data_IF_214393419177
#
_entry.id   IF_214393419177
#
_cell.length_a   1.000
_cell.length_b   1.000
_cell.length_c   1.000
_cell.angle_alpha   90.00
_cell.angle_beta   90.00
_cell.angle_gamma   90.00
#
_symmetry.space_group_name_H-M   'P 1'
#
loop_
_entity.id
_entity.type
_entity.pdbx_description
1 polymer ?
#
# COMPACT_ATOMS: atom_id res chain seq x y z
N UNK A 1 5.32 -4.68 -56.66
CA UNK A 1 6.22 -3.56 -55.88
C UNK A 1 5.29 -3.73 -54.69
N UNK A 2 5.37 -4.29 -53.26
CA UNK A 2 4.93 -4.38 -52.41
C UNK A 2 4.79 -2.88 -51.98
N UNK A 3 3.53 -2.16 -51.33
CA UNK A 3 3.21 -1.31 -51.05
C UNK A 3 3.37 -1.43 -49.46
N UNK A 4 4.61 -0.82 -48.66
CA UNK A 4 4.64 -1.57 -47.10
C UNK A 4 3.59 -0.10 -46.94
N UNK A 5 2.62 -0.48 -46.22
CA UNK A 5 1.89 0.96 -45.99
C UNK A 5 2.52 1.10 -43.98
N UNK A 6 3.22 2.08 -44.09
CA UNK A 6 3.78 2.22 -42.80
C UNK A 6 2.16 2.73 -41.99
N UNK A 7 2.14 1.97 -41.09
CA UNK A 7 0.44 2.18 -40.43
C UNK A 7 1.46 2.92 -39.13
N UNK A 8 1.23 4.50 -39.35
CA UNK A 8 1.65 5.00 -38.44
C UNK A 8 0.54 4.82 -37.37
N UNK A 9 1.56 4.79 -36.19
CA UNK A 9 0.96 4.47 -35.08
C UNK A 9 0.17 5.57 -34.58
N UNK A 10 -0.60 5.63 -33.83
CA UNK A 10 -1.48 7.00 -33.57
C UNK A 10 -0.86 7.45 -32.20
N UNK A 11 -0.53 8.41 -31.34
CA UNK A 11 -0.93 8.21 -29.91
C UNK A 11 -1.57 7.51 -29.30
N UNK A 12 -1.16 7.46 -28.23
CA UNK A 12 -2.20 6.63 -27.15
C UNK A 12 -1.99 7.35 -25.86
N UNK A 13 -3.48 6.62 -25.14
CA UNK A 13 -2.86 6.95 -23.62
C UNK A 13 -3.16 5.98 -22.63
N UNK A 14 -2.08 6.76 -21.48
CA UNK A 14 -2.15 5.47 -20.48
C UNK A 14 -2.26 6.10 -19.01
N UNK A 15 -3.08 5.08 -18.29
CA UNK A 15 -3.60 5.73 -16.86
C UNK A 15 -3.12 5.44 -16.04
N UNK A 16 -2.46 5.42 -14.90
CA UNK A 16 -2.29 4.87 -13.73
C UNK A 16 -3.10 5.82 -12.06
N UNK A 17 -3.16 4.84 -11.21
CA UNK A 17 -3.86 5.55 -10.41
C UNK A 17 -3.26 5.08 -8.91
N UNK A 18 -3.68 6.34 -7.93
CA UNK A 18 -2.87 5.87 -6.39
C UNK A 18 -3.81 6.10 -5.39
N UNK A 19 -3.59 5.60 -4.10
CA UNK A 19 -4.35 5.92 -3.28
C UNK A 19 -3.28 6.21 -2.11
N UNK A 20 -3.75 7.10 -1.47
CA UNK A 20 -2.88 7.97 -0.11
C UNK A 20 -2.96 6.60 1.17
N UNK A 21 -1.94 7.16 1.79
CA UNK A 21 -1.90 6.77 3.18
C UNK A 21 -2.97 6.49 3.65
N UNK A 22 -4.12 7.15 4.42
CA UNK A 22 -5.35 7.20 4.79
C UNK A 22 -6.36 6.43 4.14
N UNK A 23 -6.21 5.78 2.61
CA UNK A 23 -7.08 5.23 1.88
C UNK A 23 -7.19 3.90 2.83
N UNK A 24 -8.38 3.28 3.09
CA UNK A 24 -8.65 2.04 3.72
C UNK A 24 -7.44 0.80 3.56
N UNK A 25 -7.74 0.30 2.23
CA UNK A 25 -6.59 -0.61 1.59
C UNK A 25 -5.06 -0.34 1.99
N UNK A 26 -4.36 0.90 1.74
CA UNK A 26 -3.40 1.74 2.55
C UNK A 26 -3.43 1.39 3.72
N UNK A 27 -4.35 1.74 4.69
CA UNK A 27 -4.82 1.78 5.79
C UNK A 27 -4.35 0.25 6.43
N UNK A 28 -5.11 -0.75 5.86
CA UNK A 28 -4.70 -1.96 6.10
C UNK A 28 -3.57 -2.98 5.77
N UNK A 29 -2.61 -2.33 4.57
CA UNK A 29 -1.20 -2.69 4.50
C UNK A 29 -0.35 -2.47 5.27
N UNK A 30 -0.81 -0.93 5.90
CA UNK A 30 0.18 -0.03 7.04
C UNK A 30 0.30 -1.19 8.39
N UNK A 31 -1.24 -1.29 8.35
CA UNK A 31 -1.47 -2.36 9.58
C UNK A 31 -0.57 -3.50 9.42
N UNK A 32 -1.19 -4.39 8.47
CA UNK A 32 -0.20 -6.12 8.44
C UNK A 32 1.43 -5.24 8.54
N UNK A 33 1.73 -4.38 7.80
CA UNK A 33 3.15 -3.99 7.64
C UNK A 33 3.65 -4.54 9.11
N UNK A 34 2.96 -3.10 10.28
CA UNK A 34 3.21 -2.49 11.38
C UNK A 34 3.30 -3.82 12.12
N UNK A 35 2.49 -5.33 12.02
CA UNK A 35 2.45 -6.32 12.78
C UNK A 35 3.43 -7.29 12.42
N UNK A 36 3.78 -7.74 11.09
CA UNK A 36 4.88 -7.65 10.62
C UNK A 36 6.35 -7.49 11.30
N UNK A 37 6.18 -6.20 11.34
CA UNK A 37 7.60 -5.93 11.54
C UNK A 37 7.79 -5.40 13.14
N UNK A 38 6.98 -5.88 14.13
CA UNK A 38 6.95 -5.81 15.31
C UNK A 38 7.09 -7.45 15.78
N UNK A 39 6.58 -8.14 15.07
CA UNK A 39 6.83 -9.82 14.98
C UNK A 39 8.93 -10.16 14.90
N UNK A 40 9.10 -8.98 13.59
CA UNK A 40 10.43 -9.94 13.14
C UNK A 40 11.97 -8.63 14.05
N UNK A 41 11.26 -7.50 14.69
CA UNK A 41 11.76 -7.46 15.73
C UNK A 41 12.46 -8.05 17.08
N UNK A 42 11.53 -8.52 16.99
CA UNK A 42 11.56 -9.74 18.32
C UNK A 42 12.30 -11.21 18.15
N UNK A 43 11.47 -11.73 16.93
CA UNK A 43 11.94 -12.95 16.56
C UNK A 43 12.38 -12.70 15.15
N UNK A 44 13.51 -13.06 14.72
CA UNK A 44 13.79 -12.67 13.05
C UNK A 44 13.18 -13.86 12.01
N UNK A 45 12.50 -15.14 12.93
CA UNK A 45 12.73 -16.48 12.00
C UNK A 45 10.85 -16.52 12.30
N UNK A 46 10.42 -15.59 13.19
CA UNK A 46 8.94 -15.36 12.59
C UNK A 46 8.42 -16.13 11.67
N UNK A 47 7.24 -16.56 11.57
CA UNK A 47 6.45 -16.48 10.16
C UNK A 47 5.09 -15.92 10.23
N UNK A 48 4.55 -14.80 9.36
CA UNK A 48 3.90 -13.87 10.26
C UNK A 48 2.71 -13.37 8.60
N UNK A 49 1.49 -14.89 8.76
CA UNK A 49 0.71 -14.57 7.37
C UNK A 49 -0.46 -13.54 8.26
N UNK A 50 -0.36 -11.86 7.94
CA UNK A 50 -1.11 -11.12 8.84
C UNK A 50 -2.18 -10.67 7.77
N UNK A 51 -3.90 -10.87 8.06
CA UNK A 51 -4.34 -9.65 6.72
C UNK A 51 -4.83 -8.80 7.64
N UNK A 52 -5.49 -7.54 7.14
CA UNK A 52 -6.12 -6.39 7.59
C UNK A 52 -7.56 -5.89 7.00
N UNK A 53 -8.36 -5.84 7.51
CA UNK A 53 -9.60 -5.25 6.91
C UNK A 53 -9.74 -4.03 7.60
N UNK A 54 -10.34 -2.79 6.95
CA UNK A 54 -10.53 -1.37 7.60
C UNK A 54 -11.95 -1.13 7.34
N UNK A 55 -12.89 -0.38 8.22
CA UNK A 55 -13.91 0.08 7.52
C UNK A 55 -14.57 0.93 8.42
N UNK A 56 -15.37 2.14 8.74
CA UNK A 56 -15.51 3.50 9.54
C UNK A 56 -15.67 2.64 10.71
N UNK A 57 -14.80 2.84 11.91
CA UNK A 57 -14.74 2.86 13.03
C UNK A 57 -14.45 1.58 13.66
N UNK A 58 -13.78 0.98 12.85
CA UNK A 58 -13.73 -0.64 12.73
C UNK A 58 -12.14 -1.20 11.99
N UNK A 59 -11.17 -2.24 12.55
CA UNK A 59 -10.44 -2.98 12.38
C UNK A 59 -10.45 -3.79 12.71
N UNK A 60 -10.39 -4.94 11.42
CA UNK A 60 -10.55 -6.40 11.79
C UNK A 60 -8.44 -6.86 11.59
N UNK A 61 -8.31 -7.78 12.55
CA UNK A 61 -7.15 -8.16 12.10
C UNK A 61 -6.79 -9.50 12.08
N UNK A 62 -6.72 -10.87 11.05
CA UNK A 62 -6.41 -12.36 11.08
C UNK A 62 -5.60 -12.95 10.83
N UNK A 63 -5.40 -14.00 10.37
CA UNK A 63 -4.22 -14.84 9.58
C UNK A 63 -3.41 -15.65 10.83
N UNK A 64 -2.83 -15.87 10.52
CA UNK A 64 -1.67 -17.16 11.30
C UNK A 64 -0.22 -16.89 11.28
N UNK A 65 0.23 -17.04 12.80
CA UNK A 65 1.32 -16.67 12.78
C UNK A 65 2.36 -17.89 14.06
N UNK A 66 3.42 -17.48 13.37
CA UNK A 66 3.95 -18.48 14.33
C UNK A 66 5.44 -17.63 14.61
N UNK A 67 5.83 -17.53 15.96
CA UNK A 67 6.96 -17.39 16.58
C UNK A 67 6.93 -18.22 18.02
N UNK A 68 8.16 -18.37 18.29
CA UNK A 68 8.88 -19.16 19.90
C UNK A 68 8.84 -18.35 20.93
N UNK A 69 9.09 -16.33 20.24
CA UNK A 69 9.21 -16.06 21.71
C UNK A 69 8.66 -14.61 21.40
N UNK A 70 8.25 -13.92 20.33
CA UNK A 70 7.51 -12.87 20.07
C UNK A 70 6.28 -12.37 20.87
N UNK A 71 6.17 -11.63 21.40
CA UNK A 71 4.48 -10.81 21.83
C UNK A 71 4.57 -9.65 21.71
N UNK A 72 3.46 -9.19 20.68
CA UNK A 72 2.67 -8.52 20.19
C UNK A 72 1.91 -8.17 20.51
N UNK A 73 1.33 -6.94 21.14
CA UNK A 73 0.40 -6.13 21.23
C UNK A 73 -0.60 -5.91 20.18
N UNK A 74 -1.11 -6.26 19.51
CA UNK A 74 -2.16 -6.49 18.49
C UNK A 74 -2.64 -4.87 18.36
N UNK A 75 -3.36 -3.99 19.55
CA UNK A 75 -4.58 -3.48 19.43
C UNK A 75 -3.54 -1.99 19.90
N UNK A 76 -2.51 -2.55 20.52
CA UNK A 76 -1.51 -1.15 20.33
C UNK A 76 -0.72 -0.78 19.41
N UNK A 77 -0.40 -1.83 18.27
CA UNK A 77 0.43 -1.85 16.83
C UNK A 77 -0.60 -1.09 15.85
N UNK A 78 -2.03 -1.51 15.81
CA UNK A 78 -2.85 -0.40 15.32
C UNK A 78 -2.94 0.34 15.79
N UNK A 79 -3.48 0.75 16.87
CA UNK A 79 -3.60 2.36 17.25
C UNK A 79 -2.50 3.44 16.77
N UNK A 80 -1.81 3.15 17.35
CA UNK A 80 -0.32 3.81 16.56
C UNK A 80 -0.21 4.15 15.48
N UNK A 81 -0.55 3.09 14.50
CA UNK A 81 -0.51 2.85 13.28
C UNK A 81 -1.14 4.03 12.69
N UNK A 82 -2.62 4.02 13.28
CA UNK A 82 -3.53 5.11 13.08
C UNK A 82 -3.52 5.79 13.03
N UNK A 83 -3.03 6.36 13.95
CA UNK A 83 -2.93 7.79 14.50
C UNK A 83 -2.02 8.47 14.16
N UNK A 84 -0.67 7.42 13.49
CA UNK A 84 0.23 8.05 12.68
C UNK A 84 0.11 8.79 11.57
N UNK A 85 -0.90 7.72 10.60
CA UNK A 85 -1.74 8.21 9.23
C UNK A 85 -1.93 9.60 9.15
N UNK A 86 -2.71 9.98 10.91
CA UNK A 86 -3.30 10.83 10.73
C UNK A 86 -5.14 10.91 11.38
N UNK A 87 -5.29 9.82 11.78
CA UNK A 87 -6.59 9.28 11.80
C UNK A 87 -6.59 9.45 13.76
N UNK A 88 -6.92 10.71 14.47
CA UNK A 88 -6.49 11.11 14.95
C UNK A 88 -7.46 11.58 16.02
N UNK A 89 -8.83 12.08 15.04
CA UNK A 89 -10.30 13.12 15.73
C UNK A 89 -11.13 11.92 15.14
N UNK A 90 -12.10 12.12 16.25
CA UNK A 90 -13.71 11.51 16.57
C UNK A 90 -14.21 11.56 15.38
N UNK A 91 -14.28 13.21 15.12
CA UNK A 91 -15.17 13.56 13.63
C UNK A 91 -15.11 13.20 12.37
N UNK A 92 -13.72 11.79 11.96
CA UNK A 92 -13.44 11.72 11.10
C UNK A 92 -13.82 10.37 10.91
N UNK A 93 -15.06 9.90 11.94
CA UNK A 93 -15.63 8.50 12.21
C UNK A 93 -14.44 7.06 12.27
N UNK A 94 -13.48 7.55 12.12
CA UNK A 94 -12.05 6.23 12.10
C UNK A 94 -10.64 7.26 12.96
N UNK A 95 -10.87 6.64 14.31
CA UNK A 95 -9.51 7.65 14.95
C UNK A 95 -9.29 6.17 15.90
N UNK A 96 -7.59 6.21 16.01
CA UNK A 96 -7.07 5.26 16.21
C UNK A 96 -6.93 5.11 18.12
N UNK A 97 -7.71 6.10 18.70
CA UNK A 97 -8.32 5.92 20.29
C UNK A 97 -9.40 5.15 20.05
N UNK A 98 -10.34 5.59 19.72
CA UNK A 98 -11.67 4.82 19.72
C UNK A 98 -12.32 4.10 18.93
N UNK A 99 -11.53 3.54 17.93
CA UNK A 99 -11.74 2.73 16.78
C UNK A 99 -11.79 1.11 17.32
N UNK A 100 -13.04 0.30 17.24
CA UNK A 100 -12.76 -1.06 17.69
C UNK A 100 -12.10 -1.73 16.99
N UNK A 101 -11.17 -2.54 17.48
CA UNK A 101 -10.09 -3.44 16.93
C UNK A 101 -10.60 -4.98 17.20
N UNK A 102 -10.69 -5.58 15.92
CA UNK A 102 -10.61 -7.09 16.36
C UNK A 102 -9.56 -7.94 16.08
N UNK A 103 -8.81 -8.94 16.71
CA UNK A 103 -8.16 -9.49 16.53
C UNK A 103 -8.13 -11.46 16.22
N UNK A 104 -8.08 -11.98 15.17
CA UNK A 104 -8.87 -12.69 15.15
C UNK A 104 -6.86 -14.47 14.38
N UNK A 105 -6.54 -13.24 15.32
CA UNK A 105 -4.74 -14.07 14.72
C UNK A 105 -4.48 -15.08 15.78
N UNK A 106 -4.68 -16.04 14.98
CA UNK A 106 -3.90 -17.65 15.90
C UNK A 106 -2.63 -18.07 15.19
N UNK A 107 -2.18 -19.20 16.23
CA UNK A 107 -1.07 -19.85 15.98
C UNK A 107 -1.02 -20.80 14.38
N UNK A 108 -0.45 -20.93 13.23
CA UNK A 108 0.18 -21.55 12.64
C UNK A 108 -0.04 -23.18 12.44
N UNK A 109 -1.33 -23.83 11.54
CA UNK A 109 -1.34 -24.89 11.74
C UNK A 109 0.14 -26.10 11.87
N UNK A 110 0.33 -27.09 12.45
CA UNK A 110 1.51 -28.14 12.43
C UNK A 110 1.89 -28.95 11.05
N UNK A 111 0.71 -28.43 10.43
CA UNK A 111 0.59 -28.88 8.69
C UNK A 111 0.88 -28.32 7.86
N UNK A 112 0.55 -27.18 8.03
CA UNK A 112 1.12 -26.12 6.78
C UNK A 112 2.86 -26.00 7.50
N UNK A 113 2.82 -25.95 8.66
CA UNK A 113 4.47 -25.66 8.83
C UNK A 113 5.47 -26.86 8.30
N UNK A 114 4.75 -27.91 8.02
CA UNK A 114 5.92 -29.32 7.42
C UNK A 114 5.73 -29.32 5.92
N UNK A 115 4.82 -27.99 5.28
CA UNK A 115 5.28 -28.04 4.00
C UNK A 115 6.06 -26.38 3.81
N UNK A 116 5.92 -25.77 4.22
CA UNK A 116 6.48 -24.57 4.45
C UNK A 116 8.16 -24.96 4.66
N UNK A 117 8.46 -25.31 6.32
CA UNK A 117 9.83 -25.91 6.64
C UNK A 117 10.29 -26.85 5.83
N UNK A 118 11.51 -26.45 4.94
CA UNK A 118 12.01 -27.44 4.33
C UNK A 118 12.49 -28.96 4.42
N UNK A 119 12.01 -29.77 3.83
CA UNK A 119 12.05 -31.54 4.65
C UNK A 119 13.99 -31.57 4.63
N UNK A 120 13.81 -31.78 5.85
CA UNK A 120 15.43 -32.96 5.89
C UNK A 120 16.92 -32.46 5.95
N UNK A 121 17.47 -33.13 6.83
CA UNK A 121 19.02 -32.38 6.54
C UNK A 121 19.31 -32.98 5.29
N UNK A 122 19.15 -33.15 4.16
CA UNK A 122 19.47 -33.46 3.09
C UNK A 122 19.85 -32.29 2.04
N UNK A 123 19.33 -30.91 2.01
CA UNK A 123 19.42 -29.67 1.18
C UNK A 123 20.29 -29.01 1.50
N UNK A 124 21.40 -29.03 0.31
CA UNK A 124 22.81 -28.45 0.33
C UNK A 124 22.65 -26.85 0.64
N UNK A 125 21.69 -26.17 0.14
CA UNK A 125 21.56 -24.50 0.29
C UNK A 125 20.49 -24.21 1.76
N UNK A 126 20.92 -23.19 2.54
CA UNK A 126 20.00 -22.77 2.90
C UNK A 126 18.52 -21.82 2.72
N UNK A 127 19.15 -21.35 1.31
CA UNK A 127 17.44 -20.69 0.71
C UNK A 127 16.56 -22.38 0.66
N UNK A 128 17.08 -23.35 -0.01
CA UNK A 128 16.04 -24.16 0.24
C UNK A 128 15.72 -24.50 1.30
N UNK A 129 16.10 -24.62 2.16
CA UNK A 129 15.86 -25.15 3.62
C UNK A 129 14.94 -24.30 4.38
N UNK A 130 14.94 -22.60 4.05
CA UNK A 130 13.94 -21.88 4.66
C UNK A 130 12.77 -21.78 4.01
N UNK A 131 12.85 -22.07 2.34
CA UNK A 131 11.37 -22.56 1.72
C UNK A 131 10.71 -21.24 1.76
N UNK A 132 9.66 -21.17 0.62
CA UNK A 132 9.10 -20.10 0.39
C UNK A 132 7.86 -19.25 1.33
N UNK A 133 7.53 -20.20 2.33
CA UNK A 133 6.30 -19.77 2.57
C UNK A 133 4.93 -20.26 2.17
N UNK A 134 4.66 -20.12 0.58
CA UNK A 134 3.68 -20.64 -0.07
C UNK A 134 4.16 -20.82 -1.57
N UNK A 135 3.08 -21.06 -2.45
CA UNK A 135 3.27 -21.20 -3.72
C UNK A 135 2.89 -19.43 -4.21
N UNK A 136 3.68 -19.07 -5.38
CA UNK A 136 3.35 -17.91 -5.87
C UNK A 136 4.00 -17.60 -7.34
N UNK A 137 3.16 -16.46 -7.95
CA UNK A 137 3.26 -15.99 -9.37
C UNK A 137 3.67 -14.23 -9.10
N UNK A 138 4.84 -14.26 -9.88
CA UNK A 138 5.23 -12.45 -9.44
C UNK A 138 5.15 -12.11 -11.33
N UNK A 139 4.67 -10.82 -11.19
CA UNK A 139 4.70 -10.65 -12.24
C UNK A 139 5.70 -8.81 -12.45
N UNK A 140 6.42 -7.97 -13.15
CA UNK A 140 7.12 -7.00 -12.73
C UNK A 140 7.54 -6.69 -14.12
N UNK A 141 7.07 -4.80 -13.84
CA UNK A 141 7.37 -4.03 -15.06
C UNK A 141 8.43 -3.26 -14.84
N UNK A 142 9.16 -3.05 -15.35
CA UNK A 142 9.98 -1.57 -15.31
C UNK A 142 10.26 -0.97 -16.76
N UNK A 143 10.59 0.82 -16.75
CA UNK A 143 11.12 1.13 -17.56
C UNK A 143 12.48 2.51 -17.52
N UNK A 144 12.36 3.20 -18.10
CA UNK A 144 13.21 4.38 -18.13
C UNK A 144 12.76 5.77 -18.27
N UNK A 145 11.37 6.00 -17.65
CA UNK A 145 10.48 7.23 -17.55
C UNK A 145 11.22 8.45 -16.59
N UNK A 146 11.42 7.72 -15.61
CA UNK A 146 12.12 7.95 -14.01
C UNK A 146 13.26 7.85 -13.67
N UNK A 147 13.76 8.13 -12.96
CA UNK A 147 15.18 7.83 -12.47
C UNK A 147 14.84 6.21 -11.51
N UNK A 148 13.71 5.83 -10.83
CA UNK A 148 13.31 5.29 -10.17
C UNK A 148 12.82 3.92 -10.95
N UNK A 149 13.02 3.49 -12.35
CA UNK A 149 12.53 2.93 -13.02
C UNK A 149 10.87 2.52 -12.98
N UNK A 150 10.42 3.06 -12.77
CA UNK A 150 8.92 3.52 -12.40
C UNK A 150 7.88 3.63 -13.79
N UNK A 151 6.81 3.58 -13.67
CA UNK A 151 6.64 4.39 -15.14
C UNK A 151 5.66 5.84 -14.49
N UNK A 152 6.09 6.46 -15.43
CA UNK A 152 5.50 7.87 -15.34
C UNK A 152 4.07 8.39 -14.61
N UNK A 153 3.54 7.64 -15.48
CA UNK A 153 1.51 7.89 -14.85
C UNK A 153 1.60 7.30 -13.25
N UNK A 154 2.28 6.11 -13.16
CA UNK A 154 2.23 5.77 -11.76
C UNK A 154 2.86 6.59 -11.09
N UNK A 155 4.05 7.02 -11.11
CA UNK A 155 5.04 7.94 -10.42
C UNK A 155 4.35 9.27 -10.03
N UNK A 156 3.91 10.04 -11.13
CA UNK A 156 3.10 10.90 -10.64
C UNK A 156 2.23 11.04 -9.84
N UNK A 157 1.24 9.46 -9.90
CA UNK A 157 0.27 9.13 -9.28
C UNK A 157 0.66 9.19 -7.59
N UNK A 158 1.39 8.63 -7.42
CA UNK A 158 2.28 8.49 -5.97
C UNK A 158 3.14 9.88 -5.72
N UNK A 159 3.69 10.29 -6.21
CA UNK A 159 4.43 11.63 -5.95
C UNK A 159 2.86 13.02 -5.83
N UNK A 160 1.91 13.07 -6.10
CA UNK A 160 0.57 13.86 -5.91
C UNK A 160 0.24 13.71 -4.27
N UNK A 161 0.33 12.33 -4.70
CA UNK A 161 -0.19 11.86 -2.90
C UNK A 161 0.54 12.38 -2.23
N UNK A 162 2.09 11.92 -1.99
CA UNK A 162 2.85 12.52 -0.90
C UNK A 162 3.10 13.76 -1.09
N UNK A 163 2.86 14.36 -1.77
CA UNK A 163 2.82 15.97 -1.52
C UNK A 163 1.35 16.59 -0.81
N UNK A 164 0.53 15.57 -1.22
CA UNK A 164 -0.68 16.40 -0.73
C UNK A 164 -0.84 15.54 1.15
N UNK A 165 0.17 14.92 1.11
CA UNK A 165 0.05 14.26 2.79
C UNK A 165 1.04 15.28 3.32
N UNK A 166 2.03 15.66 2.78
CA UNK A 166 3.40 16.64 3.25
C UNK A 166 2.51 18.14 3.40
N UNK A 167 1.37 18.65 2.93
CA UNK A 167 0.91 19.61 3.07
C UNK A 167 0.24 19.71 3.98
N UNK A 168 -0.66 18.23 4.06
CA UNK A 168 -1.32 18.38 5.48
C UNK A 168 -1.32 18.14 6.78
N UNK A 169 0.68 17.76 6.74
CA UNK A 169 0.92 17.71 7.82
C UNK A 169 2.10 18.93 8.29
N UNK A 170 1.74 20.05 7.20
CA UNK A 170 2.62 21.22 7.75
C UNK A 170 1.82 22.04 9.02
N UNK A 171 2.97 22.40 9.94
CA UNK A 171 2.35 23.60 11.49
C UNK A 171 1.01 24.14 10.73
N UNK A 172 1.47 24.97 9.46
CA UNK A 172 0.75 25.88 9.28
C UNK A 172 0.06 26.05 7.96
N UNK A 173 -0.90 24.14 7.74
CA UNK A 173 -0.97 23.91 6.55
C UNK A 173 -2.01 24.76 5.53
N UNK A 174 -1.36 25.19 4.19
CA UNK A 174 -2.07 26.02 3.71
C UNK A 174 -3.47 25.17 3.19
N UNK A 175 -3.83 23.62 2.92
CA UNK A 175 -4.86 23.14 3.20
C UNK A 175 -5.36 22.70 4.40
N UNK A 176 -5.77 23.15 5.47
CA UNK A 176 -5.98 22.88 6.44
C UNK A 176 -6.82 22.13 7.09
N UNK A 177 -8.15 21.78 5.78
CA UNK A 177 -9.33 21.04 5.80
C UNK A 177 -8.97 19.46 4.93
N UNK A 178 -7.97 19.23 4.79
CA UNK A 178 -7.41 17.78 4.15
C UNK A 178 -7.45 16.87 5.20
N UNK A 179 -8.04 15.82 5.28
CA UNK A 179 -8.26 14.58 5.47
C UNK A 179 -7.18 13.40 5.25
N UNK A 180 -6.93 12.22 5.88
CA UNK A 180 -5.63 11.38 5.63
C UNK A 180 -6.24 11.07 4.48
N UNK A 181 -7.44 10.59 3.61
CA UNK A 181 -8.16 9.92 2.43
C UNK A 181 -7.82 10.45 1.09
N UNK A 182 -7.17 10.19 0.03
CA UNK A 182 -7.08 10.73 -1.12
C UNK A 182 -6.78 9.20 -2.39
N UNK A 183 -7.00 9.67 -3.49
CA UNK A 183 -6.65 9.13 -4.34
C UNK A 183 -6.24 10.35 -5.66
N UNK A 184 -5.90 9.66 -6.44
CA UNK A 184 -5.15 10.52 -7.76
C UNK A 184 -5.13 9.31 -8.93
N UNK A 185 -5.26 9.98 -10.23
CA UNK A 185 -4.93 9.31 -11.04
C UNK A 185 -4.41 10.35 -12.50
N UNK A 186 -3.17 9.80 -12.71
CA UNK A 186 -2.33 10.72 -14.33
C UNK A 186 -3.02 9.83 -15.55
N UNK A 187 -3.36 10.54 -16.24
CA UNK A 187 -3.26 9.98 -17.63
C UNK A 187 -1.72 10.71 -18.71
N UNK A 188 -1.21 10.11 -19.59
CA UNK A 188 -0.35 10.39 -19.83
C UNK A 188 -0.52 10.11 -21.41
N UNK A 189 -0.36 10.81 -21.96
CA UNK A 189 -0.66 11.02 -24.14
C UNK A 189 1.09 10.29 -23.81
N UNK A 190 0.95 9.36 -24.87
CA UNK A 190 2.30 8.58 -25.31
C UNK A 190 2.58 8.77 -26.93
N UNK A 191 3.63 9.00 -27.83
CA UNK A 191 3.91 9.14 -28.70
C UNK A 191 3.77 7.69 -29.24
N UNK A 192 3.19 7.43 -30.62
CA UNK A 192 2.82 6.39 -31.25
C UNK A 192 3.85 5.45 -31.62
N UNK A 193 5.01 6.02 -32.04
CA UNK A 193 6.06 5.55 -32.92
C UNK A 193 7.07 5.08 -32.15
N UNK A 194 7.58 5.65 -31.19
CA UNK A 194 8.46 5.94 -29.97
C UNK A 194 7.85 5.51 -28.43
N UNK A 195 7.01 5.68 -28.77
CA UNK A 195 6.37 5.23 -26.84
C UNK A 195 7.31 6.50 -26.05
N UNK A 196 7.25 7.54 -26.17
CA UNK A 196 7.72 8.22 -25.29
C UNK A 196 6.82 8.64 -24.59
N UNK A 197 6.75 9.20 -23.96
CA UNK A 197 5.36 10.69 -23.27
C UNK A 197 5.64 11.61 -23.82
N UNK A 198 4.44 12.22 -24.31
CA UNK A 198 4.13 13.67 -24.89
C UNK A 198 3.93 14.80 -24.23
N UNK A 199 2.93 14.51 -23.37
CA UNK A 199 2.23 15.22 -22.16
C UNK A 199 1.48 14.61 -21.04
N UNK A 200 1.16 15.55 -19.98
CA UNK A 200 0.21 15.23 -18.83
C UNK A 200 -1.03 15.12 -19.77
N UNK A 201 -2.17 14.52 -19.82
CA UNK A 201 -3.03 14.50 -20.56
C UNK A 201 -4.57 15.40 -19.42
N UNK A 202 -4.41 14.27 -18.18
CA UNK A 202 -5.77 14.30 -17.33
C UNK A 202 -4.79 14.13 -16.24
N UNK A 203 -5.57 14.97 -15.12
CA UNK A 203 -4.79 14.64 -13.43
C UNK A 203 -6.71 15.00 -12.96
N UNK A 204 -6.61 13.91 -12.27
CA UNK A 204 -7.82 13.83 -10.77
C UNK A 204 -7.24 13.71 -9.50
N UNK A 205 -7.90 13.87 -8.67
CA UNK A 205 -7.37 13.88 -7.75
C UNK A 205 -8.76 14.36 -6.78
N UNK A 206 -8.92 13.34 -6.07
CA UNK A 206 -10.18 13.50 -4.78
C UNK A 206 -9.61 13.17 -3.27
N UNK A 207 -10.24 13.75 -2.65
CA UNK A 207 -9.63 14.14 -1.15
C UNK A 207 -11.07 13.65 -0.13
N UNK A 208 -10.72 13.40 0.73
CA UNK A 208 -11.31 13.54 2.01
C UNK A 208 -11.40 14.77 2.64
N UNK A 209 -12.25 15.77 3.10
CA UNK A 209 -11.63 16.59 3.56
C UNK A 209 -12.99 17.29 4.55
N UNK A 210 -12.54 18.24 5.63
CA UNK A 210 -13.90 18.63 6.59
C UNK A 210 -14.85 19.50 5.36
N UNK A 211 -15.80 19.36 6.68
CA UNK A 211 -17.14 20.41 6.04
C UNK A 211 -17.07 21.61 5.83
N UNK A 212 -17.23 22.31 4.46
CA UNK A 212 -17.27 23.32 3.98
C UNK A 212 -18.44 24.15 4.54
N UNK A 213 -18.51 25.27 5.31
CA UNK A 213 -19.61 25.87 5.25
C UNK A 213 -19.97 27.18 4.23
N UNK A 214 -21.41 27.29 3.80
CA UNK A 214 -21.85 28.03 2.68
C UNK A 214 -20.88 29.44 2.56
N UNK A 215 -20.29 29.72 3.47
CA UNK A 215 -19.94 31.29 2.92
C UNK A 215 -18.41 31.26 3.31
N UNK A 216 -17.81 29.91 2.68
CA UNK A 216 -16.16 29.44 3.11
C UNK A 216 -15.32 29.43 0.98
N UNK A 217 -16.38 29.80 0.28
CA UNK A 217 -16.45 29.94 -1.32
C UNK A 217 -16.54 31.12 -1.68
#
# INVERSE_FOLDING_TARGET
QKYVEFIFMKNYLFTSESVSEGHPDKVSDQISDAILDEFLRQDPEAKVACETFCSTGLVIVGGEVRSEDAYVDIQKVVRETVNRIGYNKADYRFDGNSCGVMSTLHEQSADINRGVVGKGKDVEDEADAQGAGDQGMMFGYANRETEDYMPLPLYLSHLALRVLADIRREKNSRMPYLRPDAKSQFTIEYDGETGKPVRVHTIVISTQHDEFLPDDF
#
